data_IF_353473186830
#
_entry.id   IF_353473186830
#
_cell.length_a   1.000
_cell.length_b   1.000
_cell.length_c   1.000
_cell.angle_alpha   90.00
_cell.angle_beta   90.00
_cell.angle_gamma   90.00
#
_symmetry.space_group_name_H-M   'P 1'
#
loop_
_entity.id
_entity.type
_entity.pdbx_description
1 polymer ?
#
# COMPACT_ATOMS: atom_id res chain seq x y z
N UNK A 1 2.58 -10.23 14.32
CA UNK A 1 3.80 -10.35 13.13
C UNK A 1 4.99 -10.08 14.08
N UNK A 2 6.03 -10.81 13.66
CA UNK A 2 7.74 -10.62 14.47
C UNK A 2 8.15 -9.64 13.47
N UNK A 3 8.78 -9.15 13.56
CA UNK A 3 10.02 -8.39 12.96
C UNK A 3 10.83 -9.03 12.19
N UNK A 4 11.23 -10.08 13.08
CA UNK A 4 12.16 -11.15 12.09
C UNK A 4 12.23 -11.70 10.50
N UNK A 5 10.55 -12.10 10.54
CA UNK A 5 9.53 -12.53 9.52
C UNK A 5 9.67 -11.08 8.41
N UNK A 6 9.88 -10.00 8.47
CA UNK A 6 10.16 -8.87 7.35
C UNK A 6 11.93 -9.19 7.08
N UNK A 7 12.61 -9.09 8.37
CA UNK A 7 13.93 -8.93 7.82
C UNK A 7 14.60 -10.31 6.78
N UNK A 8 13.83 -11.32 7.47
CA UNK A 8 14.10 -12.92 6.37
C UNK A 8 13.72 -12.59 4.98
N UNK A 9 12.95 -11.84 4.84
CA UNK A 9 12.37 -11.63 3.06
C UNK A 9 12.32 -10.13 2.71
N UNK A 10 13.10 -8.78 3.62
CA UNK A 10 13.24 -7.77 2.75
C UNK A 10 14.89 -7.47 3.06
N UNK A 11 15.15 -6.60 2.21
CA UNK A 11 16.43 -6.08 2.35
C UNK A 11 16.60 -4.61 3.66
N UNK A 12 16.11 -5.27 4.86
CA UNK A 12 15.12 -4.21 5.84
C UNK A 12 15.64 -4.91 7.03
N UNK A 13 17.15 -3.78 7.56
CA UNK A 13 17.05 -4.12 9.15
C UNK A 13 15.80 -3.81 10.46
N UNK A 14 14.96 -4.02 11.05
CA UNK A 14 13.86 -3.34 11.54
C UNK A 14 14.50 -2.99 13.10
N UNK A 15 14.70 -1.75 13.41
CA UNK A 15 15.31 -1.38 14.66
C UNK A 15 13.96 -0.93 15.82
N UNK A 16 12.81 -0.56 15.25
CA UNK A 16 11.45 -0.51 16.05
C UNK A 16 9.95 -1.05 15.04
N UNK A 17 9.38 -2.06 16.09
CA UNK A 17 8.01 -1.97 15.15
C UNK A 17 6.86 -1.89 16.06
N UNK A 18 5.92 -1.36 15.60
CA UNK A 18 4.35 -0.61 16.75
C UNK A 18 3.15 -0.80 15.98
N UNK A 19 2.19 -1.77 16.08
CA UNK A 19 1.24 -1.49 15.82
C UNK A 19 0.37 -0.23 15.53
N UNK A 20 -0.25 -0.03 14.90
CA UNK A 20 -0.81 1.40 14.38
C UNK A 20 -2.50 1.54 14.75
N UNK A 21 -3.01 0.51 13.81
CA UNK A 21 -4.70 0.14 13.53
C UNK A 21 -4.74 -1.42 13.59
N UNK A 22 -5.75 -2.12 14.06
CA UNK A 22 -6.32 -3.74 13.96
C UNK A 22 -7.89 -3.16 13.29
N UNK A 23 -8.18 -3.81 11.87
CA UNK A 23 -9.59 -3.33 11.38
C UNK A 23 -9.77 -4.42 10.44
N UNK A 24 -10.90 -5.58 10.75
CA UNK A 24 -11.13 -6.86 10.10
C UNK A 24 -10.16 -7.26 9.74
N UNK A 25 -9.46 -7.61 10.88
CA UNK A 25 -8.53 -8.88 10.53
C UNK A 25 -7.03 -8.54 10.11
N UNK A 26 -7.08 -7.31 9.56
CA UNK A 26 -5.83 -6.55 8.99
C UNK A 26 -5.24 -5.62 9.98
N UNK A 27 -3.85 -6.16 10.48
CA UNK A 27 -2.78 -5.25 11.81
C UNK A 27 -2.28 -3.87 10.22
N UNK A 28 -2.02 -2.97 10.81
CA UNK A 28 -1.40 -1.80 10.30
C UNK A 28 -0.14 -1.79 11.29
N UNK A 29 0.97 -2.13 11.00
CA UNK A 29 2.24 -1.92 11.58
C UNK A 29 3.31 -0.34 10.96
N UNK A 30 3.98 0.35 11.65
CA UNK A 30 5.23 1.14 11.57
C UNK A 30 6.17 0.29 11.94
N UNK A 31 7.14 0.55 10.70
CA UNK A 31 8.32 -0.26 11.19
C UNK A 31 9.25 1.32 11.12
N UNK A 32 10.67 0.92 11.72
CA UNK A 32 11.81 1.71 11.66
C UNK A 32 12.90 0.78 11.39
N UNK A 33 13.46 1.27 10.01
CA UNK A 33 14.75 0.49 9.36
C UNK A 33 16.19 1.49 8.61
N UNK A 34 16.96 1.83 9.78
CA UNK A 34 17.88 2.65 9.84
C UNK A 34 16.94 4.53 10.12
N UNK A 35 17.04 5.02 8.47
CA UNK A 35 16.68 6.58 8.86
C UNK A 35 15.49 6.77 7.89
N UNK A 36 14.84 5.42 7.57
CA UNK A 36 13.74 5.16 6.93
C UNK A 36 12.33 4.28 7.65
N UNK A 37 11.79 4.28 7.13
CA UNK A 37 10.21 4.03 8.19
C UNK A 37 9.13 3.81 6.65
N UNK A 38 8.62 2.45 6.97
CA UNK A 38 8.17 1.81 6.75
C UNK A 38 6.26 1.21 7.37
N UNK A 39 5.35 1.19 5.98
CA UNK A 39 3.97 0.68 6.85
C UNK A 39 3.88 -0.72 6.07
N UNK A 40 3.60 -1.81 7.61
CA UNK A 40 3.29 -2.58 6.97
C UNK A 40 1.94 -3.49 7.21
N UNK A 41 1.46 -3.95 6.15
CA UNK A 41 0.25 -4.56 6.13
C UNK A 41 -0.06 -6.09 6.15
N UNK A 42 -0.17 -6.78 7.29
CA UNK A 42 -0.67 -7.92 7.86
C UNK A 42 -2.09 -8.22 7.54
N UNK A 43 -2.46 -8.93 6.53
CA UNK A 43 -4.05 -9.16 6.28
C UNK A 43 -4.30 -10.66 6.11
N UNK A 44 -5.57 -11.09 6.23
CA UNK A 44 -6.22 -12.38 6.42
C UNK A 44 -5.91 -13.07 4.58
N UNK A 45 -5.37 -14.40 4.70
CA UNK A 45 -5.26 -14.85 3.45
C UNK A 45 -6.30 -15.17 2.30
N UNK A 46 -7.43 -14.64 3.16
CA UNK A 46 -8.67 -14.55 1.82
C UNK A 46 -8.31 -13.32 0.94
N UNK A 47 -7.96 -12.40 1.29
CA UNK A 47 -7.58 -11.25 0.35
C UNK A 47 -6.84 -11.50 -1.06
N UNK A 48 -7.61 -11.35 -1.84
CA UNK A 48 -7.45 -11.92 -3.51
C UNK A 48 -6.59 -10.25 -4.07
N UNK A 49 -5.51 -10.88 -4.89
CA UNK A 49 -5.18 -9.89 -5.99
C UNK A 49 -4.36 -8.47 -5.42
N UNK A 50 -3.59 -8.49 -4.11
CA UNK A 50 -3.02 -7.61 -3.31
C UNK A 50 -1.80 -7.38 -3.99
N UNK A 51 -1.21 -8.01 -4.86
CA UNK A 51 -0.47 -7.90 -5.40
C UNK A 51 -0.24 -6.45 -6.91
N UNK A 52 -1.65 -6.59 -7.22
CA UNK A 52 -2.08 -5.04 -7.88
C UNK A 52 -1.49 -4.15 -7.36
N UNK A 53 -1.95 -4.04 -6.03
CA UNK A 53 -1.44 -2.34 -5.37
C UNK A 53 -0.09 -2.15 -5.39
N UNK A 54 0.93 -2.98 -5.85
CA UNK A 54 2.04 -2.71 -6.03
C UNK A 54 2.27 -2.45 -7.61
N UNK A 55 2.15 -3.04 -8.44
CA UNK A 55 1.65 -3.24 -9.78
C UNK A 55 1.21 -1.93 -10.39
N UNK A 56 -0.11 -1.12 -9.36
CA UNK A 56 -0.50 0.16 -9.54
C UNK A 56 0.28 1.02 -9.37
N UNK A 57 0.74 1.42 -7.77
CA UNK A 57 1.67 2.26 -7.36
C UNK A 57 2.74 2.22 -7.95
N UNK A 58 3.29 1.19 -8.48
CA UNK A 58 4.72 1.29 -9.21
C UNK A 58 4.39 2.33 -10.77
N UNK A 59 3.45 1.57 -11.32
CA UNK A 59 3.22 2.84 -12.94
C UNK A 59 3.04 3.86 -12.30
N UNK A 60 1.93 4.17 -11.37
CA UNK A 60 1.69 5.45 -10.83
C UNK A 60 2.88 6.91 -10.51
N UNK A 61 3.71 5.86 -9.78
CA UNK A 61 4.74 6.60 -9.35
C UNK A 61 5.85 6.80 -10.49
N UNK A 62 5.81 5.95 -11.49
CA UNK A 62 6.95 6.10 -12.81
C UNK A 62 5.94 7.36 -13.57
N UNK A 63 4.63 7.75 -13.62
CA UNK A 63 4.04 9.04 -14.15
C UNK A 63 4.11 10.08 -13.13
N UNK A 64 4.86 9.99 -12.07
CA UNK A 64 5.38 11.50 -11.26
C UNK A 64 4.04 11.70 -10.07
N UNK A 65 3.09 10.78 -10.09
CA UNK A 65 2.28 11.18 -8.81
C UNK A 65 2.82 10.41 -7.27
N UNK A 66 2.63 11.12 -6.55
CA UNK A 66 2.90 10.91 -5.26
C UNK A 66 2.38 9.53 -4.65
N UNK A 67 2.83 8.39 -4.79
CA UNK A 67 2.05 7.52 -3.95
C UNK A 67 2.50 6.43 -3.02
N UNK A 68 2.30 6.10 -1.99
CA UNK A 68 3.06 5.02 -1.51
C UNK A 68 3.38 3.68 -2.14
N UNK A 69 4.42 3.75 -2.28
CA UNK A 69 4.62 2.48 -3.64
C UNK A 69 4.95 1.08 -2.20
N UNK A 70 4.42 0.12 -2.89
CA UNK A 70 4.39 -1.22 -2.06
C UNK A 70 6.48 -1.87 -2.81
N UNK A 71 7.14 -2.23 -1.49
CA UNK A 71 8.82 -2.45 -1.72
C UNK A 71 8.62 -3.82 -2.15
N UNK A 72 8.95 -4.13 -2.88
CA UNK A 72 9.73 -5.74 -3.10
C UNK A 72 10.43 -6.55 -2.69
N UNK A 73 10.17 -7.70 -1.97
CA UNK A 73 11.25 -8.33 -1.47
C UNK A 73 12.16 -9.21 -2.37
N UNK A 74 12.95 -9.86 -1.80
CA UNK A 74 14.61 -10.12 -2.38
C UNK A 74 14.10 -11.07 -3.07
N UNK A 75 13.10 -11.75 -3.25
CA UNK A 75 12.73 -12.70 -4.53
C UNK A 75 12.23 -11.80 -5.52
N UNK A 76 11.23 -10.29 -5.68
CA UNK A 76 11.07 -9.38 -6.13
C UNK A 76 9.65 -9.89 -6.30
N UNK A 77 8.66 -10.58 -5.10
CA UNK A 77 6.95 -10.42 -4.87
C UNK A 77 7.04 -9.22 -3.97
N UNK A 78 5.79 -8.40 -4.41
CA UNK A 78 4.88 -7.14 -3.67
C UNK A 78 4.16 -7.95 -1.87
N UNK A 79 4.05 -9.04 -2.17
CA UNK A 79 3.46 -9.96 -1.11
C UNK A 79 3.97 -11.67 -0.71
N UNK A 80 4.08 -11.26 0.81
CA UNK A 80 4.60 -12.54 1.33
C UNK A 80 3.68 -13.15 2.38
N UNK A 81 3.37 -14.65 1.79
CA UNK A 81 2.34 -15.06 2.62
C UNK A 81 2.95 -16.27 3.05
N UNK A 82 2.41 -16.53 3.93
CA UNK A 82 2.59 -17.33 5.38
C UNK A 82 1.43 -18.32 5.26
N UNK A 83 1.66 -19.32 6.01
CA UNK A 83 0.34 -20.04 6.31
C UNK A 83 -0.83 -19.65 6.94
N UNK A 84 -0.97 -18.54 7.90
CA UNK A 84 -1.54 -18.14 8.52
C UNK A 84 -1.99 -16.46 8.16
N UNK A 85 -1.03 -16.04 7.40
CA UNK A 85 -1.58 -14.29 6.81
C UNK A 85 -0.95 -14.21 5.88
N UNK A 86 -1.08 -13.29 4.94
CA UNK A 86 0.29 -12.26 3.97
C UNK A 86 0.38 -10.99 4.36
N UNK A 87 1.51 -10.53 4.16
CA UNK A 87 1.36 -8.88 4.28
C UNK A 87 2.85 -8.72 2.94
N UNK A 88 2.50 -6.87 3.00
CA UNK A 88 2.96 -6.15 2.19
C UNK A 88 4.27 -5.05 3.15
N UNK A 89 4.71 -4.22 2.17
CA UNK A 89 5.63 -3.64 2.82
C UNK A 89 5.50 -2.29 2.27
N UNK A 90 5.23 -1.39 2.42
CA UNK A 90 5.38 -0.18 1.72
C UNK A 90 6.05 1.02 2.20
N UNK A 91 6.24 2.07 1.55
CA UNK A 91 6.91 3.03 1.40
C UNK A 91 5.94 4.20 3.00
N UNK A 92 6.56 4.85 3.87
CA UNK A 92 5.78 5.33 4.64
C UNK A 92 6.04 6.87 4.09
N UNK A 93 5.03 7.72 3.90
CA UNK A 93 4.41 9.49 3.71
C UNK A 93 4.48 9.70 4.82
N UNK A 94 5.48 10.90 5.20
CA UNK A 94 5.17 12.04 6.05
C UNK A 94 3.90 12.95 5.80
N UNK A 95 3.24 13.07 6.97
CA UNK A 95 2.07 13.89 6.15
C UNK A 95 1.00 14.12 7.86
N UNK A 96 0.01 14.49 7.90
CA UNK A 96 -1.32 14.64 8.51
C UNK A 96 -2.87 14.07 8.17
N UNK A 97 -3.13 13.15 8.75
CA UNK A 97 -4.11 12.75 8.29
C UNK A 97 -5.64 14.26 8.67
N UNK A 98 -6.39 14.88 7.42
CA UNK A 98 -7.28 16.24 7.79
C UNK A 98 -8.38 15.29 8.22
N UNK A 99 -9.28 15.53 9.15
CA UNK A 99 -10.98 15.37 9.63
C UNK A 99 -11.71 15.57 8.15
N UNK A 100 -12.46 14.51 7.46
CA UNK A 100 -13.59 14.79 6.41
C UNK A 100 -14.46 16.34 6.65
N UNK A 101 -14.75 16.05 7.89
CA UNK A 101 -15.65 17.68 8.01
C UNK A 101 -15.22 18.60 8.39
N UNK A 102 -13.81 19.03 8.41
CA UNK A 102 -12.84 20.13 8.47
C UNK A 102 -11.80 20.20 7.23
N UNK A 103 -12.06 19.71 6.62
CA UNK A 103 -10.73 19.64 5.36
C UNK A 103 -10.66 21.12 4.56
N UNK A 104 -9.65 21.95 4.60
CA UNK A 104 -9.94 23.28 3.62
C UNK A 104 -10.35 23.10 2.34
N UNK A 105 -10.54 23.98 1.74
CA UNK A 105 -11.10 23.83 0.61
C UNK A 105 -10.03 23.72 -0.50
N UNK A 106 -8.75 24.41 -0.46
CA UNK A 106 -7.65 24.13 -1.22
C UNK A 106 -7.21 22.47 -1.12
N UNK A 107 -7.19 21.72 0.08
CA UNK A 107 -6.79 20.30 0.54
C UNK A 107 -7.91 19.26 -0.47
N UNK A 108 -9.16 19.67 -0.96
CA UNK A 108 -10.65 19.39 -1.78
C UNK A 108 -10.09 19.80 -3.02
N UNK A 109 -9.80 20.99 -3.50
CA UNK A 109 -9.04 20.82 -4.71
C UNK A 109 -8.19 20.01 -5.15
N UNK A 110 -6.86 20.11 -4.26
CA UNK A 110 -5.69 19.03 -4.48
C UNK A 110 -6.39 17.67 -4.85
N UNK A 111 -7.25 17.29 -3.70
CA UNK A 111 -7.35 16.15 -3.80
C UNK A 111 -8.46 15.67 -5.04
N UNK A 112 -9.12 16.51 -5.39
CA UNK A 112 -10.04 16.28 -6.77
C UNK A 112 -8.90 16.10 -7.86
N UNK A 113 -7.74 17.48 -7.61
CA UNK A 113 -6.67 16.95 -9.44
C UNK A 113 -6.24 15.91 -8.96
N UNK A 114 -5.64 15.44 -8.01
CA UNK A 114 -4.99 14.20 -7.94
C UNK A 114 -5.65 13.57 -8.58
N UNK A 115 -6.77 12.99 -8.02
CA UNK A 115 -8.04 11.65 -8.31
C UNK A 115 -8.26 12.15 -10.19
N UNK A 116 -8.52 13.18 -10.07
CA UNK A 116 -8.63 12.62 -12.03
C UNK A 116 -7.44 12.84 -12.54
N UNK A 117 -6.42 12.93 -12.01
CA UNK A 117 -4.76 12.40 -13.17
C UNK A 117 -4.59 11.62 -13.02
N UNK A 118 -4.74 10.79 -12.01
CA UNK A 118 -4.57 9.60 -11.54
C UNK A 118 -5.61 8.36 -12.32
N UNK A 119 -6.85 8.92 -12.29
CA UNK A 119 -7.92 8.00 -13.04
C UNK A 119 -7.72 8.15 -14.38
N UNK A 120 -7.32 9.03 -15.06
CA UNK A 120 -6.84 9.33 -16.71
C UNK A 120 -6.19 8.09 -17.02
N UNK A 121 -4.81 8.57 -16.22
CA UNK A 121 -3.36 7.81 -16.31
C UNK A 121 -4.07 6.15 -16.26
N UNK A 122 -4.89 5.59 -15.24
CA UNK A 122 -5.34 4.22 -15.14
C UNK A 122 -5.88 4.42 -16.36
N UNK A 123 -6.73 4.92 -16.91
CA UNK A 123 -7.08 4.09 -18.29
C UNK A 123 -6.64 4.30 -19.28
N UNK A 124 -5.20 4.13 -19.30
CA UNK A 124 -4.31 3.55 -20.31
C UNK A 124 -3.57 2.27 -19.82
N UNK A 125 -3.92 1.93 -18.23
CA UNK A 125 -3.20 0.92 -17.54
C UNK A 125 -3.96 -1.10 -18.39
N UNK A 126 -2.89 -1.02 -19.25
CA UNK A 126 -3.28 -2.38 -19.74
C UNK A 126 -3.94 -3.53 -19.30
N UNK A 127 -3.17 -3.84 -18.09
CA UNK A 127 -2.24 -5.10 -17.15
C UNK A 127 -3.29 -5.53 -16.23
N UNK A 128 -4.25 -4.66 -15.67
CA UNK A 128 -5.28 -5.28 -14.60
C UNK A 128 -6.15 -6.34 -14.96
N UNK A 129 -6.12 -7.51 -14.10
CA UNK A 129 -7.41 -8.64 -14.59
C UNK A 129 -7.99 -7.85 -14.76
N UNK A 130 -9.48 -8.33 -15.32
CA UNK A 130 -10.83 -8.11 -15.86
C UNK A 130 -11.55 -8.04 -14.65
N UNK A 131 -10.94 -8.91 -13.34
CA UNK A 131 -12.02 -9.68 -12.31
C UNK A 131 -11.68 -8.47 -11.43
N UNK A 132 -10.47 -7.52 -11.77
CA UNK A 132 -10.73 -6.27 -10.32
C UNK A 132 -11.81 -4.89 -10.69
N UNK A 133 -12.24 -4.91 -11.61
CA UNK A 133 -13.07 -3.86 -12.05
C UNK A 133 -14.31 -4.74 -11.99
N UNK A 134 -14.63 -5.82 -12.75
CA UNK A 134 -15.84 -6.43 -12.57
C UNK A 134 -16.47 -6.87 -10.97
N UNK A 135 -16.29 -7.21 -10.10
CA UNK A 135 -16.60 -7.71 -8.83
C UNK A 135 -16.98 -6.34 -8.06
N UNK A 136 -16.20 -4.97 -8.33
CA UNK A 136 -16.34 -3.64 -8.05
C UNK A 136 -18.17 -2.96 -8.42
N UNK A 137 -18.03 -3.07 -9.50
CA UNK A 137 -19.19 -2.37 -10.67
C UNK A 137 -20.22 -3.35 -10.86
N UNK A 138 -20.10 -4.52 -10.94
CA UNK A 138 -21.21 -5.66 -11.57
C UNK A 138 -21.92 -6.30 -10.18
N UNK A 139 -22.02 -5.89 -9.38
CA UNK A 139 -23.00 -6.64 -8.36
C UNK A 139 -24.22 -5.79 -8.65
#
# INVERSE_FOLDING_TARGET
MDSHLIESNYDLKVSDMRLLEEHFGTEIYLIEAGAQKYIVKAMPLYFENVENEGFITEYLSGRSHKVARLIKSRDGSYVIRTPKFQFTVQEYIEGKTLPVNSAPKWFLEKSAEFLGKTTRDLQNYGTLSLRFGRDFFCR
#
